data_IF_633280901380
#
_entry.id   IF_633280901380
#
_cell.length_a   1.000
_cell.length_b   1.000
_cell.length_c   1.000
_cell.angle_alpha   90.00
_cell.angle_beta   90.00
_cell.angle_gamma   90.00
#
_symmetry.space_group_name_H-M   'P 1'
#
loop_
_entity.id
_entity.type
_entity.pdbx_description
1 polymer ?
#
# COMPACT_ATOMS: atom_id res chain seq x y z
N UNK A 1 3.03 -6.58 -15.15
CA UNK A 1 1.95 -6.50 -14.24
C UNK A 1 0.94 -5.40 -14.58
N UNK A 2 -0.19 -5.37 -14.79
CA UNK A 2 -1.32 -4.52 -14.58
C UNK A 2 -0.86 -3.31 -13.32
N UNK A 3 -1.81 -2.42 -13.71
CA UNK A 3 -1.50 -1.16 -12.78
C UNK A 3 -1.98 -1.44 -11.49
N UNK A 4 -3.30 -2.41 -11.25
CA UNK A 4 -3.72 -2.63 -9.97
C UNK A 4 -2.79 -3.77 -9.41
N UNK A 5 -2.16 -4.12 -10.09
CA UNK A 5 -1.09 -5.47 -9.27
C UNK A 5 0.30 -4.61 -8.85
N UNK A 6 0.58 -3.64 -9.80
CA UNK A 6 1.49 -2.61 -9.26
C UNK A 6 1.39 -1.55 -8.04
N UNK A 7 0.87 -2.17 -7.04
CA UNK A 7 0.48 -1.12 -5.72
C UNK A 7 1.52 -0.31 -5.20
N UNK A 8 1.09 1.04 -5.09
CA UNK A 8 2.24 1.95 -4.44
C UNK A 8 2.36 1.46 -3.11
N UNK A 9 3.67 1.85 -2.64
CA UNK A 9 4.03 1.73 -1.20
C UNK A 9 4.38 2.70 -0.39
N UNK A 10 4.02 3.26 0.88
CA UNK A 10 4.46 4.63 1.29
C UNK A 10 5.53 4.23 1.83
N UNK A 11 6.30 5.47 2.14
CA UNK A 11 7.77 5.41 2.87
C UNK A 11 7.52 4.68 4.29
N UNK A 12 6.68 5.33 5.18
CA UNK A 12 6.37 5.08 6.41
C UNK A 12 5.93 2.88 6.44
N UNK A 13 5.58 2.31 5.00
CA UNK A 13 5.86 0.87 5.68
C UNK A 13 6.55 0.83 5.22
N UNK A 14 7.27 1.03 4.00
CA UNK A 14 9.12 0.88 3.31
C UNK A 14 10.06 0.80 4.50
N UNK A 15 9.88 2.08 5.48
CA UNK A 15 10.70 2.15 7.14
C UNK A 15 10.68 0.84 7.89
N UNK A 16 9.01 0.44 8.00
CA UNK A 16 8.75 -1.12 8.42
C UNK A 16 9.41 -2.26 7.92
N UNK A 17 9.08 -2.23 6.49
CA UNK A 17 9.82 -3.35 6.23
C UNK A 17 11.15 -3.50 5.84
N UNK A 18 12.64 -2.57 5.96
CA UNK A 18 13.35 -2.59 6.12
C UNK A 18 14.21 -2.37 7.54
N UNK A 19 13.27 -2.20 8.47
CA UNK A 19 13.32 -2.40 10.22
C UNK A 19 14.81 -3.84 10.02
N UNK A 20 15.57 -3.32 10.89
CA UNK A 20 16.84 -4.73 11.06
C UNK A 20 17.50 -5.33 9.73
N UNK A 21 17.28 -4.37 8.24
CA UNK A 21 17.75 -5.25 6.75
C UNK A 21 18.94 -4.06 6.61
N UNK A 22 19.63 -3.30 7.56
CA UNK A 22 20.17 -2.42 7.01
C UNK A 22 21.32 -3.09 6.30
N UNK A 23 22.03 -1.90 5.28
CA UNK A 23 22.69 -2.41 4.40
C UNK A 23 22.43 -3.05 2.58
N UNK A 24 20.46 -3.45 3.14
CA UNK A 24 20.18 -3.99 1.90
C UNK A 24 19.20 -2.99 1.18
N UNK A 25 19.51 -3.62 -0.04
CA UNK A 25 18.52 -2.27 -1.17
C UNK A 25 16.87 -3.11 -1.32
N UNK A 26 15.97 -2.19 -0.67
CA UNK A 26 14.51 -2.37 -1.19
C UNK A 26 14.06 -2.23 -2.29
N UNK A 27 13.62 -3.17 -3.04
CA UNK A 27 13.27 -3.05 -4.42
C UNK A 27 11.56 -3.46 -4.27
N UNK A 28 11.25 -2.41 -5.00
CA UNK A 28 9.64 -2.69 -5.65
C UNK A 28 9.49 -2.33 -6.08
N UNK A 29 8.46 -3.33 -7.45
CA UNK A 29 7.71 -2.96 -8.46
C UNK A 29 6.78 -2.53 -8.44
N UNK A 30 7.34 -1.24 -8.29
CA UNK A 30 5.63 0.04 -8.12
C UNK A 30 6.50 1.25 -8.16
N UNK A 31 5.14 2.26 -7.36
CA UNK A 31 5.58 3.44 -7.34
C UNK A 31 5.59 3.71 -5.47
N UNK A 32 6.95 4.43 -5.37
CA UNK A 32 6.93 4.82 -3.81
C UNK A 32 6.18 6.21 -3.34
N UNK A 33 5.47 6.22 -2.39
CA UNK A 33 4.96 7.31 -2.24
C UNK A 33 5.26 7.83 -1.24
N UNK A 34 5.32 9.38 -0.72
CA UNK A 34 5.44 10.27 0.74
C UNK A 34 4.45 9.61 1.28
N UNK A 35 4.84 9.87 2.80
CA UNK A 35 3.78 10.35 3.71
C UNK A 35 4.11 11.31 4.92
N UNK A 36 3.38 12.59 4.75
CA UNK A 36 3.20 13.30 5.32
C UNK A 36 3.58 13.23 7.26
N UNK A 37 2.84 11.84 7.85
CA UNK A 37 3.04 11.55 8.87
C UNK A 37 3.92 11.08 9.28
N UNK A 38 4.72 10.80 8.66
CA UNK A 38 6.49 10.06 9.06
C UNK A 38 7.28 11.51 9.33
N UNK A 39 7.71 11.87 10.44
CA UNK A 39 8.94 12.65 10.57
C UNK A 39 10.18 12.77 9.85
N UNK A 40 10.63 11.71 10.82
CA UNK A 40 12.08 11.12 10.07
C UNK A 40 11.74 10.04 9.02
N UNK A 41 12.88 10.41 7.85
CA UNK A 41 13.07 8.91 7.24
C UNK A 41 14.27 8.32 7.63
N UNK A 42 14.45 7.28 7.72
CA UNK A 42 16.50 6.95 7.83
C UNK A 42 16.93 6.81 6.52
N UNK A 43 18.15 6.92 6.58
CA UNK A 43 19.19 6.46 5.25
C UNK A 43 18.75 5.36 4.59
N UNK A 44 18.27 5.00 3.37
CA UNK A 44 17.96 3.41 3.06
C UNK A 44 18.42 4.15 1.29
N UNK A 45 18.72 2.53 0.60
CA UNK A 45 18.60 2.53 -1.01
C UNK A 45 17.48 1.77 -1.17
N UNK A 46 16.75 2.86 -1.92
CA UNK A 46 15.58 2.15 -2.70
C UNK A 46 15.55 2.11 -4.41
N UNK A 47 15.32 0.67 -4.48
CA UNK A 47 14.61 0.78 -6.20
C UNK A 47 13.68 0.64 -6.94
N UNK A 48 12.95 1.57 -7.34
CA UNK A 48 11.48 1.65 -7.65
C UNK A 48 11.13 1.76 -8.85
N UNK A 49 10.34 1.48 -9.61
CA UNK A 49 9.26 1.79 -10.86
C UNK A 49 9.50 3.24 -11.13
N UNK A 50 8.54 3.90 -10.23
CA UNK A 50 8.14 5.58 -10.26
C UNK A 50 8.42 6.12 -8.88
N UNK A 51 9.32 7.00 -8.08
CA UNK A 51 8.90 7.29 -7.42
C UNK A 51 8.04 9.15 -7.64
N UNK A 52 7.52 9.31 -6.38
CA UNK A 52 6.88 10.59 -6.01
C UNK A 52 8.01 11.62 -5.93
N UNK A 53 7.58 13.11 -6.45
CA UNK A 53 9.15 13.79 -6.39
C UNK A 53 9.71 14.12 -4.71
N UNK A 54 8.32 14.34 -3.90
CA UNK A 54 8.25 15.15 -2.44
C UNK A 54 8.82 13.35 -1.59
N UNK A 55 8.58 11.97 -2.30
CA UNK A 55 9.22 11.18 -1.57
C UNK A 55 10.83 11.21 -1.89
N UNK A 56 11.17 10.86 -3.12
CA UNK A 56 12.33 11.21 -3.50
C UNK A 56 13.24 12.09 -2.44
N UNK A 57 12.80 13.69 -3.16
CA UNK A 57 13.47 14.67 -1.97
C UNK A 57 13.63 14.32 -0.74
N UNK A 58 12.55 13.64 0.30
CA UNK A 58 13.29 12.96 1.34
C UNK A 58 13.80 11.79 2.03
N UNK A 59 13.71 11.36 0.57
CA UNK A 59 14.85 10.15 0.82
C UNK A 59 16.40 10.64 0.43
N UNK A 60 16.61 11.23 -0.57
CA UNK A 60 17.95 11.89 -0.45
C UNK A 60 18.05 12.88 0.39
N UNK A 61 17.20 13.49 0.85
CA UNK A 61 17.88 14.44 2.11
C UNK A 61 18.15 13.60 3.44
N UNK A 62 17.40 13.05 3.79
CA UNK A 62 17.80 11.68 5.10
C UNK A 62 19.18 10.56 4.37
N UNK A 63 19.92 11.28 3.26
CA UNK A 63 21.44 10.60 2.81
C UNK A 63 20.76 9.15 2.41
N UNK A 64 19.22 9.02 2.03
CA UNK A 64 19.60 7.73 1.24
C UNK A 64 19.60 7.83 0.01
N UNK A 65 18.90 6.73 -1.43
CA UNK A 65 19.66 6.65 -2.44
C UNK A 65 18.52 6.11 -3.40
N UNK A 66 17.64 7.04 -4.48
CA UNK A 66 16.58 6.45 -5.01
C UNK A 66 17.42 5.99 -6.35
N UNK A 67 17.31 4.55 -6.51
CA UNK A 67 17.51 3.61 -7.87
C UNK A 67 16.82 3.52 -8.94
N UNK A 68 17.19 3.41 -9.87
CA UNK A 68 15.99 2.74 -11.13
C UNK A 68 15.71 1.08 -11.32
N UNK A 69 15.26 0.87 -12.01
CA UNK A 69 15.97 -0.67 -12.49
C UNK A 69 16.87 -1.25 -13.14
N UNK A 70 17.53 -0.11 -14.08
CA UNK A 70 18.61 -0.13 -14.67
C UNK A 70 19.75 -0.21 -13.53
N UNK A 71 19.93 0.65 -13.40
CA UNK A 71 21.25 1.02 -11.91
C UNK A 71 21.43 -0.38 -10.61
N UNK A 72 20.03 -0.90 -10.76
CA UNK A 72 19.99 -2.02 -10.23
C UNK A 72 20.63 -2.91 -10.74
N UNK A 73 20.14 -3.40 -11.81
CA UNK A 73 20.69 -4.68 -12.78
C UNK A 73 22.58 -4.44 -12.88
N UNK A 74 23.26 -3.05 -13.10
CA UNK A 74 24.10 -2.83 -13.06
C UNK A 74 25.20 -3.26 -11.82
N UNK A 75 24.54 -2.61 -10.55
CA UNK A 75 25.11 -3.23 -9.00
C UNK A 75 24.62 -4.46 -8.96
N UNK A 76 23.68 -5.11 -9.18
CA UNK A 76 23.90 -6.32 -8.27
C UNK A 76 22.38 -6.93 -9.08
N UNK A 77 23.10 -7.95 -10.38
CA UNK A 77 22.97 -8.40 -11.66
C UNK A 77 21.86 -10.00 -11.06
N UNK A 78 22.48 -10.27 -10.15
CA UNK A 78 21.96 -11.51 -9.43
C UNK A 78 20.97 -11.30 -8.37
N UNK A 79 20.53 -9.62 -8.14
CA UNK A 79 19.73 -9.59 -7.15
C UNK A 79 20.08 -9.62 -5.62
N UNK A 80 21.56 -9.66 -4.95
CA UNK A 80 22.00 -10.40 -3.90
C UNK A 80 21.68 -8.97 -2.93
N UNK A 81 22.05 -9.26 -1.56
CA UNK A 81 21.86 -8.18 -0.64
C UNK A 81 20.29 -7.54 -1.00
N UNK A 82 18.98 -7.60 -2.05
CA UNK A 82 18.35 -7.20 -1.99
C UNK A 82 17.12 -7.56 -1.45
N UNK A 83 16.02 -6.98 -1.10
CA UNK A 83 14.65 -7.36 -0.31
C UNK A 83 13.71 -6.90 -1.24
N UNK A 84 13.11 -8.01 -1.84
CA UNK A 84 11.86 -7.28 -2.95
C UNK A 84 10.23 -7.11 -1.76
N UNK A 85 10.19 -6.01 -2.11
CA UNK A 85 8.78 -5.60 -1.36
C UNK A 85 7.45 -5.33 -2.47
N UNK A 86 6.31 -5.13 -1.69
CA UNK A 86 5.70 -5.29 -2.26
C UNK A 86 4.20 -4.28 -1.78
N UNK A 87 3.66 -3.29 -2.28
CA UNK A 87 2.63 -2.89 -1.96
C UNK A 87 1.63 -3.61 -1.78
N UNK A 88 0.88 -2.62 -0.67
CA UNK A 88 -1.29 -3.34 -0.62
C UNK A 88 -2.17 -3.75 -1.71
N UNK A 89 -2.28 -4.56 -2.26
CA UNK A 89 -2.76 -4.79 -2.88
C UNK A 89 -4.54 -5.08 -3.09
N UNK A 90 -5.16 -5.74 -1.67
CA UNK A 90 -5.73 -5.50 -1.42
C UNK A 90 -6.71 -4.60 -0.98
N UNK A 91 -6.29 -3.47 -0.25
CA UNK A 91 -6.59 -2.27 0.28
C UNK A 91 -7.35 -1.47 -0.43
N UNK A 92 -7.56 -1.27 -1.85
CA UNK A 92 -7.93 -0.93 -2.87
C UNK A 92 -9.62 -0.91 -2.46
N UNK A 93 -10.54 0.23 -2.81
CA UNK A 93 -11.97 0.22 -2.56
C UNK A 93 -12.73 -0.63 -3.42
N UNK A 94 -12.45 -1.12 -4.30
CA UNK A 94 -12.77 -2.11 -5.45
C UNK A 94 -12.81 -3.57 -4.71
N UNK A 95 -11.42 -3.71 -3.79
CA UNK A 95 -11.65 -4.93 -3.28
C UNK A 95 -12.83 -5.27 -1.65
N UNK A 96 -12.95 -3.97 -1.29
CA UNK A 96 -13.77 -3.88 -0.04
C UNK A 96 -15.36 -4.03 -0.36
N UNK A 97 -15.99 -4.58 -1.47
CA UNK A 97 -16.72 -4.95 -2.43
C UNK A 97 -17.03 -6.42 -2.85
N UNK A 98 -16.06 -7.07 -2.54
CA UNK A 98 -15.45 -8.63 -2.77
C UNK A 98 -15.72 -9.44 -1.79
N UNK A 99 -16.23 -10.25 -2.12
CA UNK A 99 -16.39 -11.39 -1.13
C UNK A 99 -18.07 -12.12 -0.49
N UNK A 100 -18.08 -12.43 0.72
CA UNK A 100 -19.75 -12.80 0.51
C UNK A 100 -20.75 -11.90 0.51
N UNK A 101 -21.31 -12.33 -0.08
CA UNK A 101 -22.41 -11.22 -0.21
C UNK A 101 -22.89 -10.13 0.82
N UNK A 102 -22.88 -8.77 0.80
CA UNK A 102 -22.94 -7.93 2.13
C UNK A 102 -24.99 -8.41 2.60
N UNK A 103 -25.27 -8.66 3.66
CA UNK A 103 -26.25 -9.31 4.39
C UNK A 103 -26.39 -10.55 4.52
N UNK A 104 -25.33 -11.30 4.31
CA UNK A 104 -24.96 -12.93 4.64
C UNK A 104 -24.07 -12.70 5.85
N UNK A 105 -24.33 -13.50 7.02
CA UNK A 105 -23.61 -13.42 8.43
C UNK A 105 -22.47 -13.57 8.44
N UNK A 106 -21.61 -12.55 9.00
CA UNK A 106 -20.20 -12.67 9.29
C UNK A 106 -19.49 -12.02 8.11
N UNK A 107 -20.18 -11.48 7.21
CA UNK A 107 -19.77 -10.64 5.99
C UNK A 107 -19.52 -9.68 6.21
N UNK A 108 -18.51 -8.63 6.00
CA UNK A 108 -18.11 -7.28 6.38
C UNK A 108 -17.81 -6.48 4.81
N UNK A 109 -18.38 -7.17 4.01
CA UNK A 109 -18.25 -6.80 2.33
C UNK A 109 -18.84 -5.40 2.53
N UNK A 110 -18.16 -4.84 1.86
CA UNK A 110 -18.95 -3.49 1.42
C UNK A 110 -20.18 -3.65 0.71
N UNK A 111 -21.27 -3.17 1.19
CA UNK A 111 -22.24 -2.71 0.04
C UNK A 111 -22.07 -1.63 -1.23
N UNK A 112 -22.96 -1.66 -2.40
CA UNK A 112 -23.01 -0.86 -3.39
C UNK A 112 -24.16 0.19 -2.74
N UNK A 113 -24.08 1.54 -2.52
CA UNK A 113 -24.96 1.82 -2.26
C UNK A 113 -24.72 3.15 -3.17
N UNK A 114 -26.13 4.02 -3.25
CA UNK A 114 -26.48 5.21 -3.92
C UNK A 114 -25.51 6.66 -3.88
N UNK A 115 -25.62 6.74 -2.12
CA UNK A 115 -24.98 7.87 -1.44
C UNK A 115 -24.67 6.92 -0.03
N UNK A 116 -23.88 7.83 0.89
CA UNK A 116 -23.90 8.04 2.24
C UNK A 116 -24.77 8.55 3.16
N UNK A 117 -25.76 7.61 3.93
CA UNK A 117 -26.78 8.57 4.97
C UNK A 117 -27.50 7.66 5.49
N UNK A 118 -28.14 8.27 6.17
CA UNK A 118 -28.92 7.63 7.46
C UNK A 118 -30.16 6.89 6.65
N UNK A 119 -30.61 7.34 5.25
CA UNK A 119 -31.56 7.17 4.18
C UNK A 119 -31.56 5.61 3.35
N UNK A 120 -30.20 5.73 3.40
CA UNK A 120 -29.21 4.33 2.46
C UNK A 120 -29.16 3.14 3.19
N UNK A 121 -29.66 2.16 3.12
CA UNK A 121 -29.00 0.83 3.59
C UNK A 121 -28.76 0.47 4.46
N UNK A 122 -29.50 1.55 5.90
CA UNK A 122 -29.08 1.51 6.81
C UNK A 122 -30.60 1.14 8.30
N UNK A 123 -31.37 0.22 7.64
CA UNK A 123 -32.55 -0.16 8.12
C UNK A 123 -32.64 -1.64 8.48
N UNK A 124 -33.67 -2.43 7.94
CA UNK A 124 -33.62 -3.82 8.01
C UNK A 124 -32.12 -4.59 7.49
N UNK A 125 -31.85 -5.30 8.51
CA UNK A 125 -30.62 -6.20 8.56
C UNK A 125 -29.45 -5.42 8.47
N UNK A 126 -29.13 -4.38 9.66
CA UNK A 126 -28.21 -3.66 9.95
C UNK A 126 -28.26 -2.96 11.53
N UNK A 127 -29.98 -3.02 12.01
CA UNK A 127 -29.94 -2.66 13.26
C UNK A 127 -30.96 -3.71 14.03
N UNK A 128 -30.84 -4.51 15.29
CA UNK A 128 -31.54 -5.41 15.43
C UNK A 128 -32.63 -4.61 15.96
N UNK A 129 -33.25 -3.48 15.86
CA UNK A 129 -34.84 -2.84 16.07
C UNK A 129 -35.50 -2.77 14.42
N UNK A 130 -34.62 -3.16 13.78
CA UNK A 130 -36.22 -2.90 12.16
C UNK A 130 -35.61 -4.41 11.64
N UNK A 131 -36.50 -5.64 12.30
CA UNK A 131 -36.79 -6.98 12.12
C UNK A 131 -35.40 -8.31 12.21
N UNK A 132 -34.32 -7.51 11.60
CA UNK A 132 -32.84 -8.74 12.19
C UNK A 132 -31.85 -7.62 11.63
N UNK A 133 -30.48 -8.10 12.52
CA UNK A 133 -29.50 -7.61 12.19
C UNK A 133 -28.26 -8.78 11.69
N UNK A 134 -27.83 -8.42 10.85
CA UNK A 134 -26.73 -9.66 10.05
C UNK A 134 -25.26 -8.98 10.69
#
# INVERSE_FOLDING_TARGET
MSKVNKAPLSLSRLIRYMQGKEGKVAVLVGTVTDDIRVHDVPAMKVTALRFTETARARIEKAGGECLTFDQLALRAPLGQNTVLLRGPKNSREAVKHFGPAPGVPHSHTKPYVRSKGRKFEKARGKRNSRGFRV
#
